data_IF_216383378618
#
_entry.id   IF_216383378618
#
_cell.length_a   1.000
_cell.length_b   1.000
_cell.length_c   1.000
_cell.angle_alpha   90.00
_cell.angle_beta   90.00
_cell.angle_gamma   90.00
#
_symmetry.space_group_name_H-M   'P 1'
#
loop_
_entity.id
_entity.type
_entity.pdbx_description
1 polymer ?
#
# COMPACT_ATOMS: atom_id res chain seq x y z
N UNK A 1 -46.20 26.57 22.76
CA UNK A 1 -45.98 26.14 21.31
C UNK A 1 -44.52 26.57 20.94
N UNK A 2 -43.24 27.08 21.69
CA UNK A 2 -42.40 27.38 21.21
C UNK A 2 -40.67 26.74 21.53
N UNK A 3 -40.95 26.04 22.39
CA UNK A 3 -40.32 25.48 22.42
C UNK A 3 -39.42 24.00 21.71
N UNK A 4 -40.30 23.64 20.76
CA UNK A 4 -39.66 22.42 19.74
C UNK A 4 -38.97 22.62 18.96
N UNK A 5 -38.68 24.17 18.33
CA UNK A 5 -38.00 24.39 17.63
C UNK A 5 -36.58 24.53 17.51
N UNK A 6 -35.92 24.63 18.69
CA UNK A 6 -34.55 24.61 18.96
C UNK A 6 -33.99 23.37 19.29
N UNK A 7 -34.78 22.68 19.35
CA UNK A 7 -33.67 21.17 19.69
C UNK A 7 -33.02 20.68 17.76
N UNK A 8 -33.88 20.87 16.93
CA UNK A 8 -33.54 20.65 15.65
C UNK A 8 -32.46 20.98 15.22
N UNK A 9 -31.98 21.95 15.24
CA UNK A 9 -31.03 23.14 14.81
C UNK A 9 -30.03 22.44 15.38
N UNK A 10 -29.64 22.00 17.04
CA UNK A 10 -28.54 21.77 17.15
C UNK A 10 -27.69 19.89 16.65
N UNK A 11 -28.66 19.24 15.95
CA UNK A 11 -28.21 18.29 15.57
C UNK A 11 -27.85 18.19 13.82
N UNK A 12 -28.70 19.23 13.34
CA UNK A 12 -28.05 19.68 11.52
C UNK A 12 -26.59 20.14 11.96
N UNK A 13 -26.26 21.16 12.54
CA UNK A 13 -24.51 21.48 12.38
C UNK A 13 -23.79 20.51 13.19
N UNK A 14 -24.12 19.72 13.81
CA UNK A 14 -23.03 18.54 14.20
C UNK A 14 -22.63 17.67 12.96
N UNK A 15 -23.80 17.74 11.95
CA UNK A 15 -23.24 16.71 10.52
C UNK A 15 -22.22 17.25 9.53
N UNK A 16 -22.38 18.31 9.41
CA UNK A 16 -21.30 19.09 8.37
C UNK A 16 -19.88 19.59 9.19
N UNK A 17 -19.13 19.28 10.58
CA UNK A 17 -17.93 19.59 10.83
C UNK A 17 -16.98 17.86 10.22
N UNK A 18 -17.52 17.28 10.09
CA UNK A 18 -16.79 16.33 9.72
C UNK A 18 -16.65 15.48 8.20
N UNK A 19 -16.49 16.12 7.23
CA UNK A 19 -16.24 15.34 6.08
C UNK A 19 -14.61 15.27 6.62
N UNK A 20 -14.50 13.95 5.68
CA UNK A 20 -13.26 14.09 5.74
C UNK A 20 -12.63 14.37 4.62
N UNK A 21 -11.55 15.12 4.81
CA UNK A 21 -10.50 15.49 3.17
C UNK A 21 -10.05 14.26 2.29
N UNK A 22 -10.45 14.58 1.46
CA UNK A 22 -9.66 13.41 0.35
C UNK A 22 -8.47 14.11 0.07
N UNK A 23 -7.73 13.39 0.69
CA UNK A 23 -6.26 13.46 0.68
C UNK A 23 -6.09 13.28 -1.54
N UNK A 24 -5.05 13.83 -1.79
CA UNK A 24 -4.36 13.92 -3.12
C UNK A 24 -3.42 12.02 -2.68
N UNK A 25 -3.70 11.57 -4.21
CA UNK A 25 -2.95 10.15 -3.83
C UNK A 25 -1.29 10.36 -3.51
N UNK A 26 -0.75 9.70 -2.99
CA UNK A 26 0.27 9.72 -2.56
C UNK A 26 1.75 8.46 -3.04
N UNK A 27 2.43 9.00 -3.52
CA UNK A 27 3.57 8.08 -4.62
C UNK A 27 4.56 7.82 -3.49
N UNK A 28 5.02 6.70 -4.16
CA UNK A 28 6.30 6.42 -3.22
C UNK A 28 7.49 5.79 -4.57
N UNK A 29 8.74 5.76 -4.93
CA UNK A 29 9.32 5.64 -5.60
C UNK A 29 10.57 4.44 -4.27
N UNK A 30 10.59 3.24 -5.59
CA UNK A 30 11.46 2.60 -4.33
C UNK A 30 12.57 3.04 -3.42
N UNK A 31 12.84 2.98 -2.26
CA UNK A 31 14.38 2.83 -1.65
C UNK A 31 15.35 1.77 -2.07
N UNK A 32 14.79 0.68 -2.46
CA UNK A 32 15.49 -0.37 -2.57
C UNK A 32 14.95 -1.16 -3.46
N UNK A 33 15.87 -1.54 -4.76
CA UNK A 33 15.45 -3.15 -5.59
C UNK A 33 16.31 -3.45 -5.84
N UNK A 34 16.13 -5.11 -6.87
CA UNK A 34 16.99 -6.19 -7.04
C UNK A 34 15.95 -6.85 -7.63
N UNK A 35 16.75 -7.87 -8.51
CA UNK A 35 16.13 -9.16 -8.79
C UNK A 35 17.46 -10.10 -8.14
N UNK A 36 16.86 -11.03 -7.95
CA UNK A 36 17.50 -11.98 -7.21
C UNK A 36 17.21 -13.19 -7.65
N UNK A 37 18.66 -14.23 -7.80
CA UNK A 37 18.06 -15.62 -8.47
C UNK A 37 19.10 -16.66 -7.56
N UNK A 38 18.12 -17.98 -7.92
CA UNK A 38 18.31 -19.03 -7.47
C UNK A 38 18.99 -20.06 -8.83
N UNK A 39 19.98 -20.13 -9.11
CA UNK A 39 20.53 -20.30 -10.50
C UNK A 39 20.70 -21.93 -10.68
N UNK A 40 20.04 -23.07 -9.81
CA UNK A 40 20.33 -24.36 -9.89
C UNK A 40 18.84 -25.00 -9.37
N UNK A 41 17.65 -23.72 -8.97
CA UNK A 41 16.58 -23.98 -8.47
C UNK A 41 16.42 -24.95 -7.37
N UNK A 42 17.46 -24.86 -6.55
CA UNK A 42 17.77 -25.62 -5.08
C UNK A 42 16.60 -25.23 -4.12
N UNK A 43 16.00 -23.81 -4.31
CA UNK A 43 15.17 -23.24 -3.58
C UNK A 43 16.19 -22.29 -2.50
N UNK A 44 17.22 -22.11 -2.75
CA UNK A 44 18.29 -21.57 -2.53
C UNK A 44 18.87 -19.95 -2.41
N UNK A 45 18.18 -18.75 -2.68
CA UNK A 45 18.98 -17.85 -3.65
C UNK A 45 20.41 -17.30 -3.52
N UNK A 46 21.09 -16.84 -4.60
CA UNK A 46 22.56 -16.86 -4.00
C UNK A 46 23.21 -15.44 -5.12
N UNK A 47 22.16 -14.60 -6.12
CA UNK A 47 22.89 -13.67 -6.51
C UNK A 47 21.60 -12.60 -6.38
N UNK A 48 22.38 -11.52 -5.95
CA UNK A 48 21.31 -10.32 -6.32
C UNK A 48 21.96 -9.19 -7.35
N UNK A 49 21.37 -8.46 -8.11
CA UNK A 49 21.57 -7.29 -9.16
C UNK A 49 20.18 -5.83 -9.08
N UNK A 50 21.39 -5.37 -8.25
CA UNK A 50 20.95 -4.33 -7.45
C UNK A 50 21.04 -3.03 -8.50
N UNK A 51 22.33 -3.41 -9.60
CA UNK A 51 22.17 -2.30 -10.92
C UNK A 51 20.76 -1.65 -11.11
N UNK A 52 21.30 -0.92 -11.52
CA UNK A 52 19.96 -0.08 -12.25
C UNK A 52 19.60 -0.27 -13.47
N UNK A 53 21.20 -0.24 -13.79
CA UNK A 53 21.07 -0.47 -15.63
C UNK A 53 20.04 -1.59 -15.86
N UNK A 54 20.33 -2.72 -15.52
CA UNK A 54 19.54 -3.71 -15.42
C UNK A 54 17.44 -3.83 -15.13
N UNK A 55 17.21 -4.89 -16.03
CA UNK A 55 15.54 -4.78 -15.27
C UNK A 55 15.46 -5.52 -14.30
N UNK A 56 14.44 -5.03 -13.86
CA UNK A 56 14.06 -6.23 -12.62
C UNK A 56 13.44 -7.47 -13.27
N UNK A 57 14.52 -8.82 -13.23
CA UNK A 57 13.65 -9.79 -13.89
C UNK A 57 12.80 -10.79 -12.57
N UNK A 58 11.57 -11.21 -13.14
CA UNK A 58 10.78 -12.58 -12.74
C UNK A 58 10.83 -13.12 -13.20
N UNK A 59 11.10 -14.79 -13.40
CA UNK A 59 11.51 -16.00 -13.97
C UNK A 59 11.39 -17.40 -13.06
N UNK A 60 10.86 -18.27 -13.80
CA UNK A 60 10.80 -19.20 -13.29
C UNK A 60 10.55 -20.34 -14.10
N UNK A 61 11.71 -21.92 -14.05
CA UNK A 61 11.52 -22.65 -14.59
C UNK A 61 12.25 -24.02 -13.51
N UNK A 62 11.30 -24.74 -13.38
CA UNK A 62 11.24 -25.37 -11.76
C UNK A 62 12.70 -26.51 -12.39
N UNK A 63 13.58 -26.67 -11.63
CA UNK A 63 14.62 -27.40 -11.22
C UNK A 63 15.59 -26.56 -12.21
N UNK A 64 15.86 -25.13 -12.63
CA UNK A 64 17.00 -24.82 -13.20
C UNK A 64 17.10 -23.30 -12.77
N UNK A 65 16.51 -22.25 -12.92
CA UNK A 65 16.32 -21.48 -12.50
C UNK A 65 14.97 -20.59 -11.85
N UNK A 66 15.35 -19.73 -10.76
CA UNK A 66 13.89 -18.62 -10.66
C UNK A 66 14.69 -17.46 -10.04
N UNK A 67 13.91 -16.43 -10.73
CA UNK A 67 13.98 -15.01 -10.49
C UNK A 67 13.07 -14.42 -9.86
N UNK A 68 13.37 -13.68 -8.86
CA UNK A 68 12.41 -12.75 -8.24
C UNK A 68 12.97 -11.30 -7.85
N UNK A 69 11.95 -10.54 -8.41
CA UNK A 69 12.05 -9.26 -8.07
C UNK A 69 11.62 -8.62 -6.84
N UNK A 70 12.37 -8.12 -6.01
CA UNK A 70 12.24 -7.39 -4.51
C UNK A 70 12.34 -6.40 -4.87
N UNK A 71 11.17 -4.81 -4.05
CA UNK A 71 11.47 -4.02 -4.01
C UNK A 71 10.85 -3.38 -2.44
N UNK A 72 11.72 -2.34 -1.85
CA UNK A 72 11.03 -1.79 -0.90
C UNK A 72 11.15 -0.31 -1.09
N UNK A 73 10.01 -0.01 0.27
CA UNK A 73 9.34 1.47 0.20
C UNK A 73 9.33 2.41 1.48
N UNK A 74 9.58 3.08 1.48
CA UNK A 74 9.63 4.19 2.62
C UNK A 74 8.38 4.44 3.03
N UNK A 75 7.68 4.11 4.11
CA UNK A 75 5.95 5.10 3.99
C UNK A 75 6.34 5.91 5.00
N UNK A 76 6.82 6.60 5.73
CA UNK A 76 7.46 7.26 6.84
C UNK A 76 6.75 8.70 6.89
N UNK A 77 6.30 9.35 5.25
CA UNK A 77 6.08 10.16 5.27
C UNK A 77 4.47 10.44 5.20
N UNK A 78 4.00 9.20 5.26
CA UNK A 78 2.20 9.20 5.99
C UNK A 78 1.95 8.91 7.17
N UNK A 79 1.23 10.18 7.69
CA UNK A 79 0.63 9.83 9.43
C UNK A 79 -0.28 8.71 10.04
N UNK A 80 0.48 7.94 10.67
CA UNK A 80 -0.61 7.06 11.47
C UNK A 80 -1.59 6.86 11.25
N UNK A 81 -2.63 8.25 11.75
CA UNK A 81 -4.30 8.77 11.56
C UNK A 81 -4.75 9.07 10.56
N UNK A 82 -4.06 7.78 9.31
CA UNK A 82 -4.82 8.19 7.97
C UNK A 82 -5.60 6.50 7.81
N UNK A 83 -6.32 6.48 6.89
CA UNK A 83 -7.20 5.32 6.17
C UNK A 83 -6.69 4.93 4.86
N UNK A 84 -5.98 3.93 5.01
CA UNK A 84 -5.68 3.44 3.33
C UNK A 84 -6.65 2.91 2.57
N UNK A 85 -7.31 3.56 1.44
CA UNK A 85 -8.29 3.24 0.80
C UNK A 85 -7.86 2.26 -0.75
N UNK A 86 -7.00 2.91 -0.85
CA UNK A 86 -6.87 1.84 -2.50
C UNK A 86 -5.16 1.64 -2.30
N UNK A 87 -4.59 0.97 -3.01
CA UNK A 87 -3.28 0.63 -2.82
C UNK A 87 -2.80 0.57 -4.31
N UNK A 88 -1.78 0.46 -5.27
CA UNK A 88 -1.55 -0.07 -6.46
C UNK A 88 -0.18 -0.05 -6.75
N UNK A 89 0.63 -0.80 -7.52
CA UNK A 89 1.61 -0.51 -8.21
C UNK A 89 1.79 -0.45 -9.47
N UNK A 90 2.31 0.93 -9.95
CA UNK A 90 2.43 1.59 -11.29
C UNK A 90 3.84 1.12 -11.72
N UNK A 91 4.46 0.40 -12.78
CA UNK A 91 5.65 -0.22 -13.34
C UNK A 91 4.96 -0.22 -14.99
N UNK A 92 6.43 -0.57 -15.58
CA UNK A 92 6.51 -0.78 -16.94
C UNK A 92 6.95 -2.27 -17.30
N UNK A 93 6.09 -2.81 -18.09
CA UNK A 93 6.75 -3.92 -18.66
C UNK A 93 7.25 -4.02 -19.71
N UNK A 94 9.12 -4.66 -19.50
CA UNK A 94 10.08 -4.43 -20.95
C UNK A 94 9.81 -5.32 -21.84
N UNK A 95 9.73 -6.97 -20.99
CA UNK A 95 9.70 -7.41 -21.89
C UNK A 95 8.33 -9.04 -21.08
N UNK A 96 8.15 -9.65 -22.18
CA UNK A 96 7.23 -10.95 -21.94
C UNK A 96 7.77 -12.00 -22.56
N UNK A 97 7.45 -13.51 -22.16
CA UNK A 97 7.58 -14.24 -22.74
C UNK A 97 7.54 -14.55 -24.11
N UNK A 98 7.49 -15.70 -25.03
CA UNK A 98 6.93 -15.87 -26.18
C UNK A 98 5.91 -17.19 -26.00
N UNK A 99 6.11 -17.65 -25.45
CA UNK A 99 5.30 -19.03 -24.46
C UNK A 99 5.24 -19.12 -23.32
N UNK A 100 4.28 -19.60 -22.81
CA UNK A 100 3.93 -19.91 -20.88
C UNK A 100 2.92 -18.19 -21.04
N UNK A 101 1.91 -18.64 -20.10
CA UNK A 101 0.95 -17.67 -19.60
C UNK A 101 1.06 -18.41 -18.01
N UNK A 102 0.77 -17.10 -17.06
CA UNK A 102 1.36 -17.05 -15.52
C UNK A 102 0.83 -15.86 -15.23
N UNK A 103 0.13 -15.92 -14.19
CA UNK A 103 0.10 -14.83 -13.36
C UNK A 103 1.54 -14.62 -12.35
N UNK A 104 1.96 -13.20 -12.27
CA UNK A 104 2.79 -13.06 -11.15
C UNK A 104 2.33 -12.54 -9.90
N UNK A 105 2.74 -13.67 -8.91
CA UNK A 105 2.10 -13.26 -7.64
C UNK A 105 2.90 -11.82 -7.13
N UNK A 106 1.79 -11.07 -6.41
CA UNK A 106 2.77 -9.82 -5.49
C UNK A 106 2.82 -10.23 -4.04
N UNK A 107 3.88 -10.46 -3.81
CA UNK A 107 3.57 -10.81 -1.97
C UNK A 107 3.93 -9.04 -1.24
N UNK A 108 3.48 -9.03 0.10
CA UNK A 108 3.88 -7.91 0.83
C UNK A 108 4.73 -8.82 2.25
N UNK A 109 5.28 -7.83 2.55
CA UNK A 109 6.68 -8.73 3.83
C UNK A 109 6.98 -6.77 4.24
N UNK A 110 7.07 -7.37 5.30
CA UNK A 110 8.44 -6.06 6.89
C UNK A 110 9.68 -6.30 5.82
N UNK A 111 10.08 -4.92 5.03
CA UNK A 111 11.46 -5.10 5.17
C UNK A 111 12.46 -4.05 5.83
N UNK A 112 13.37 -4.33 5.66
CA UNK A 112 14.48 -3.57 6.29
C UNK A 112 15.21 -2.43 5.87
N UNK A 113 15.12 -1.74 4.81
CA UNK A 113 15.59 -0.78 4.14
C UNK A 113 16.26 -1.37 3.36
N UNK A 114 17.04 -2.00 3.05
CA UNK A 114 18.62 -2.89 2.23
C UNK A 114 17.87 -4.04 1.52
N UNK A 115 18.31 -4.26 0.35
CA UNK A 115 17.79 -5.81 -0.38
C UNK A 115 18.86 -6.65 0.15
N UNK A 116 18.87 -7.92 0.38
CA UNK A 116 19.51 -9.31 1.11
C UNK A 116 18.75 -10.57 0.22
N UNK A 117 19.52 -11.54 0.38
CA UNK A 117 19.25 -12.92 -0.69
C UNK A 117 17.51 -13.35 0.35
N UNK A 118 18.29 -13.15 1.77
CA UNK A 118 16.56 -13.49 2.55
C UNK A 118 15.23 -13.13 2.04
N UNK A 119 15.92 -11.92 1.79
CA UNK A 119 13.77 -11.09 1.19
C UNK A 119 13.18 -12.00 -0.06
N UNK A 120 14.07 -12.93 -0.92
CA UNK A 120 13.57 -13.51 -2.21
C UNK A 120 13.05 -14.84 -1.17
N UNK A 121 13.39 -15.57 0.00
CA UNK A 121 12.64 -16.65 0.52
C UNK A 121 11.58 -16.13 1.67
N UNK A 122 11.88 -14.99 2.20
CA UNK A 122 10.95 -14.68 3.48
C UNK A 122 9.12 -15.02 3.34
N UNK A 123 8.70 -15.30 3.94
CA UNK A 123 7.56 -15.97 3.96
C UNK A 123 6.27 -14.61 3.61
N UNK A 124 6.02 -14.28 2.70
CA UNK A 124 5.24 -12.87 2.31
C UNK A 124 3.35 -13.22 2.44
N UNK A 125 2.53 -11.80 2.51
CA UNK A 125 0.97 -12.03 2.47
C UNK A 125 0.40 -12.34 0.69
N UNK A 126 0.16 -12.44 0.04
CA UNK A 126 -0.21 -12.25 -1.13
C UNK A 126 -1.19 -11.38 -1.25
N UNK A 127 -0.86 -9.84 -1.73
CA UNK A 127 -1.60 -8.70 -2.26
C UNK A 127 -1.90 -8.19 -3.21
N UNK A 128 -1.58 -8.94 -4.39
CA UNK A 128 -1.78 -8.59 -5.61
C UNK A 128 -1.48 -9.71 -6.85
N UNK A 129 -1.88 -9.63 -7.93
CA UNK A 129 -1.20 -10.53 -9.24
C UNK A 129 -1.21 -9.27 -10.30
N UNK A 130 -0.49 -9.82 -11.41
CA UNK A 130 -0.77 -9.61 -12.75
C UNK A 130 -0.48 -10.30 -13.67
N UNK A 131 -0.87 -10.93 -14.85
CA UNK A 131 -0.43 -11.75 -15.85
C UNK A 131 -0.17 -10.77 -17.35
N UNK A 132 1.38 -10.73 -17.47
CA UNK A 132 1.87 -9.93 -18.46
C UNK A 132 1.27 -10.14 -20.45
N UNK A 133 1.07 -11.49 -20.14
CA UNK A 133 0.34 -12.00 -21.38
C UNK A 133 -0.48 -11.02 -21.88
N UNK A 134 -1.55 -10.97 -20.96
CA UNK A 134 -2.75 -10.29 -20.84
C UNK A 134 -2.44 -8.41 -20.81
N UNK A 135 -1.99 -8.52 -20.10
CA UNK A 135 -1.40 -6.61 -19.82
C UNK A 135 -0.90 -6.65 -21.12
N UNK A 136 -0.05 -6.77 -21.76
CA UNK A 136 1.11 -6.76 -22.57
C UNK A 136 2.34 -5.73 -22.13
N UNK A 137 2.94 -5.59 -23.34
CA UNK A 137 4.58 -4.42 -23.18
C UNK A 137 3.79 -3.03 -22.77
N UNK A 138 4.16 -2.12 -21.88
CA UNK A 138 4.10 -1.00 -21.64
C UNK A 138 4.01 -0.93 -20.30
N UNK A 139 3.30 0.51 -19.85
CA UNK A 139 2.81 0.81 -18.40
C UNK A 139 1.51 -0.14 -17.80
N UNK A 140 2.04 -0.76 -16.60
CA UNK A 140 1.10 -1.59 -15.96
C UNK A 140 0.62 -1.10 -14.64
N UNK A 141 -0.74 -1.17 -14.37
CA UNK A 141 -1.28 -0.53 -12.60
C UNK A 141 -1.73 -1.73 -12.52
N UNK A 142 -1.17 -2.29 -11.27
CA UNK A 142 -1.68 -3.29 -10.75
C UNK A 142 -2.24 -3.12 -9.44
N UNK A 143 -3.73 -3.22 -9.10
CA UNK A 143 -4.20 -2.90 -7.91
C UNK A 143 -3.71 -3.71 -6.53
N UNK A 144 -3.46 -3.66 -5.61
CA UNK A 144 -2.72 -4.31 -4.38
C UNK A 144 -4.48 -4.57 -3.07
N UNK A 145 -3.71 -5.08 -1.96
CA UNK A 145 -4.84 -5.10 -0.99
C UNK A 145 -4.48 -3.91 0.09
N UNK A 146 -5.17 -2.82 0.22
CA UNK A 146 -4.88 -1.81 0.90
C UNK A 146 -5.10 -2.15 2.60
N UNK A 147 -5.36 -3.11 3.17
CA UNK A 147 -4.91 -3.33 4.40
C UNK A 147 -3.54 -4.24 4.75
N UNK A 148 -2.96 -4.27 3.76
CA UNK A 148 -1.76 -5.01 4.45
C UNK A 148 -0.91 -3.66 4.63
N UNK A 149 -1.02 -2.58 3.48
CA UNK A 149 -0.35 -1.25 4.09
C UNK A 149 -1.13 -0.43 4.85
N UNK A 150 -2.42 -0.41 5.33
CA UNK A 150 -3.27 -0.03 6.88
C UNK A 150 -2.11 -0.86 8.16
N UNK A 151 -2.01 -1.75 7.97
CA UNK A 151 -1.58 -2.77 8.95
C UNK A 151 0.26 -2.34 9.13
N UNK A 152 0.58 -2.11 7.71
CA UNK A 152 1.97 -1.73 7.82
C UNK A 152 2.44 -0.52 8.06
N UNK A 153 1.35 0.90 8.31
CA UNK A 153 1.40 1.93 8.54
C UNK A 153 1.71 2.34 10.30
N UNK A 154 1.49 1.12 11.32
CA UNK A 154 1.75 1.60 12.29
C UNK A 154 3.44 0.90 12.77
N UNK A 155 3.49 0.44 11.76
CA UNK A 155 5.46 -0.07 12.03
C UNK A 155 6.41 1.47 11.45
N UNK A 156 7.58 1.21 11.87
CA UNK A 156 8.69 1.72 11.46
C UNK A 156 9.43 1.41 10.22
N UNK A 157 8.84 -0.17 9.66
CA UNK A 157 9.67 -0.88 8.96
C UNK A 157 9.67 -0.49 7.64
N UNK A 158 10.38 -0.17 6.73
CA UNK A 158 9.93 0.02 5.44
C UNK A 158 9.03 -1.21 5.08
N UNK A 159 8.12 -1.36 3.65
CA UNK A 159 7.53 -2.38 3.22
C UNK A 159 8.23 -2.62 2.06
N UNK A 160 8.42 -4.02 1.92
CA UNK A 160 9.18 -5.04 1.14
C UNK A 160 8.00 -5.82 -0.02
N UNK A 161 7.95 -5.52 -0.93
CA UNK A 161 6.85 -6.05 -2.35
C UNK A 161 7.82 -7.01 -2.80
N UNK A 162 7.59 -8.47 -2.69
CA UNK A 162 8.15 -9.76 -3.63
C UNK A 162 7.29 -9.94 -4.83
N UNK A 163 7.87 -9.89 -6.15
CA UNK A 163 7.05 -10.13 -7.57
C UNK A 163 7.87 -12.01 -7.45
N UNK A 164 6.90 -12.87 -7.58
CA UNK A 164 7.60 -14.17 -8.42
C UNK A 164 6.23 -14.90 -9.14
N UNK A 165 6.85 -15.56 -9.91
CA UNK A 165 6.07 -16.28 -10.39
C UNK A 165 4.86 -17.26 -9.76
N UNK A 166 4.26 -17.97 -9.26
CA UNK A 166 3.46 -19.34 -9.29
C UNK A 166 3.25 -20.32 -9.93
N UNK A 167 3.33 -20.25 -11.38
CA UNK A 167 3.74 -21.36 -12.44
C UNK A 167 5.16 -21.27 -13.12
N UNK A 168 5.38 -22.11 -13.52
CA UNK A 168 6.80 -22.63 -13.99
C UNK A 168 6.60 -22.25 -15.53
N UNK A 169 7.30 -21.82 -16.46
CA UNK A 169 7.49 -21.19 -17.81
C UNK A 169 7.10 -19.54 -17.65
N UNK A 170 7.11 -18.97 -16.73
CA UNK A 170 7.04 -17.29 -16.64
C UNK A 170 8.22 -16.84 -16.42
N UNK A 171 8.57 -16.18 -17.34
CA UNK A 171 9.24 -14.82 -17.78
C UNK A 171 9.06 -13.28 -18.24
N UNK A 172 9.26 -12.47 -17.23
CA UNK A 172 8.81 -11.49 -17.33
C UNK A 172 9.51 -9.98 -16.83
N UNK A 173 9.97 -8.97 -17.49
CA UNK A 173 11.29 -8.21 -16.64
C UNK A 173 9.96 -6.68 -16.83
N UNK A 174 10.24 -5.89 -15.31
CA UNK A 174 9.82 -4.92 -15.67
C UNK A 174 11.31 -3.74 -15.60
N UNK A 175 10.89 -2.27 -15.74
CA UNK A 175 11.76 -1.52 -16.04
C UNK A 175 12.08 -0.71 -14.55
N UNK A 176 13.36 -0.83 -14.22
CA UNK A 176 14.10 0.20 -12.43
C UNK A 176 14.11 1.70 -12.68
N UNK A 177 14.29 1.44 -14.21
CA UNK A 177 14.24 3.55 -13.72
C UNK A 177 13.14 3.96 -15.05
N UNK A 178 12.51 4.08 -15.62
CA UNK A 178 11.75 4.43 -16.60
C UNK A 178 10.51 3.93 -17.07
N UNK A 179 9.32 4.42 -16.17
CA UNK A 179 9.31 4.53 -15.23
C UNK A 179 9.81 3.82 -14.23
N UNK A 180 10.71 3.76 -12.97
CA UNK A 180 10.84 3.13 -11.49
C UNK A 180 9.42 3.03 -11.45
N UNK A 181 9.04 1.59 -10.24
CA UNK A 181 8.22 0.94 -9.96
C UNK A 181 7.77 2.07 -8.57
N UNK A 182 6.55 2.70 -8.97
CA UNK A 182 5.60 3.56 -8.18
C UNK A 182 4.76 2.83 -7.31
N UNK A 183 4.94 2.71 -6.15
CA UNK A 183 3.64 2.52 -5.54
C UNK A 183 2.68 3.56 -5.30
N UNK A 184 1.42 3.70 -5.28
CA UNK A 184 0.28 4.83 -5.25
C UNK A 184 -0.28 4.23 -4.43
N UNK A 185 -0.77 5.22 -3.18
CA UNK A 185 -1.50 4.77 -1.86
C UNK A 185 -2.89 6.50 -1.89
N UNK A 186 -3.32 5.70 -2.08
CA UNK A 186 -5.02 6.44 -1.74
C UNK A 186 -5.25 6.39 -0.17
N UNK A 187 -5.12 7.77 0.33
CA UNK A 187 -5.58 7.52 1.77
C UNK A 187 -6.18 9.24 2.25
N UNK A 188 -7.12 8.50 3.15
CA UNK A 188 -8.06 9.41 3.42
C UNK A 188 -7.60 10.39 5.04
N UNK A 189 -7.60 11.13 5.58
CA UNK A 189 -7.37 11.57 6.95
C UNK A 189 -8.77 11.26 7.87
N UNK A 190 -8.19 10.32 8.82
CA UNK A 190 -8.93 9.95 10.05
C UNK A 190 -9.32 11.40 10.83
N UNK A 191 -10.56 11.72 10.84
CA UNK A 191 -10.28 13.12 11.32
C UNK A 191 -10.48 12.92 12.83
N UNK A 192 -9.79 13.82 13.39
CA UNK A 192 -9.05 13.70 14.96
C UNK A 192 -11.17 13.92 15.58
N UNK A 193 -11.41 13.51 16.62
CA UNK A 193 -12.37 13.56 17.05
C UNK A 193 -12.60 15.01 17.49
N UNK A 194 -12.80 15.76 16.33
CA UNK A 194 -12.97 17.54 17.11
C UNK A 194 -13.43 17.93 18.25
N UNK A 195 -12.13 18.10 19.41
CA UNK A 195 -12.70 18.44 20.40
C UNK A 195 -13.61 19.43 20.79
N UNK A 196 -13.67 20.50 19.69
CA UNK A 196 -14.62 21.46 19.57
C UNK A 196 -16.16 20.91 19.69
N UNK A 197 -16.66 19.79 18.65
CA UNK A 197 -17.91 18.75 19.46
C UNK A 197 -18.19 18.35 20.97
N UNK A 198 -17.16 17.81 21.43
CA UNK A 198 -16.92 17.92 22.65
C UNK A 198 -17.13 18.68 23.39
N UNK A 199 -16.41 20.00 23.16
CA UNK A 199 -16.76 21.16 24.09
C UNK A 199 -17.94 21.86 23.96
N UNK A 200 -18.40 21.87 22.66
CA UNK A 200 -19.28 22.78 22.31
C UNK A 200 -20.85 21.84 23.17
N UNK A 201 -20.85 20.56 23.30
CA UNK A 201 -21.57 19.50 24.21
C UNK A 201 -21.68 19.97 25.39
N UNK A 202 -20.06 20.19 26.07
CA UNK A 202 -20.34 20.22 27.25
C UNK A 202 -20.35 21.82 27.90
N UNK A 203 -20.22 22.68 27.03
CA UNK A 203 -20.80 23.98 27.35
C UNK A 203 -22.30 24.52 27.33
N UNK A 204 -22.81 23.38 26.33
CA UNK A 204 -24.53 23.48 26.16
C UNK A 204 -25.14 22.49 27.49
N UNK A 205 -24.30 21.57 28.12
CA UNK A 205 -24.37 20.79 29.31
C UNK A 205 -24.41 21.86 30.30
N UNK A 206 -23.35 22.85 30.99
CA UNK A 206 -23.25 23.47 31.90
C UNK A 206 -23.83 24.58 31.89
N UNK A 207 -24.41 24.92 30.92
CA UNK A 207 -25.68 26.11 30.93
C UNK A 207 -26.73 25.86 31.17
N UNK A 208 -27.04 24.46 31.09
CA UNK A 208 -28.27 24.01 31.02
C UNK A 208 -28.94 23.45 32.53
N UNK A 209 -27.80 22.92 32.99
CA UNK A 209 -27.21 22.96 34.41
C UNK A 209 -27.68 23.78 35.62
N UNK A 210 -27.20 25.20 35.30
CA UNK A 210 -27.57 26.42 35.99
C UNK A 210 -28.61 26.81 36.18
N UNK A 211 -29.62 26.34 35.58
CA UNK A 211 -31.16 26.85 34.94
C UNK A 211 -31.46 26.34 35.52
N UNK A 212 -31.59 24.82 36.41
CA UNK A 212 -32.41 23.98 37.05
C UNK A 212 -32.17 24.57 38.61
N UNK A 213 -31.27 25.31 38.96
CA UNK A 213 -31.33 25.92 40.22
C UNK A 213 -32.43 27.03 41.07
N UNK A 214 -33.22 27.58 40.11
CA UNK A 214 -33.40 29.05 40.87
C UNK A 214 -35.34 28.87 40.43
N UNK A 215 -35.57 27.32 41.27
CA UNK A 215 -37.14 27.02 41.58
C UNK A 215 -37.20 26.75 42.82
N UNK A 216 -37.42 27.13 44.26
CA UNK A 216 -37.52 27.19 45.49
C UNK A 216 -38.28 28.91 46.00
#
# INVERSE_FOLDING_TARGET
>A
MLQFIFKSVASLVLIIVCRPAIAAPVSFLPIAEAHIIDSDGNGVFETIFDDPSFALSIRRFDGTVQDRTVIEYDLSSISGDVHVTSARLDFRVTAIPLAGSGAVSIGGYAGNGTIELADAANPVLAIGSYDAMTEGLGLTSVNLDPAFFQNQLAGTAPIGLRLESAVNEVNTSISQSSPAPTLVLDVVAVPEPCLLGLLTIFIAGCSLSRRSRTAT
#
